data_IF_337920389255
#
_entry.id   IF_337920389255
#
_cell.length_a   1.000
_cell.length_b   1.000
_cell.length_c   1.000
_cell.angle_alpha   90.00
_cell.angle_beta   90.00
_cell.angle_gamma   90.00
#
_symmetry.space_group_name_H-M   'P 1'
#
loop_
_entity.id
_entity.type
_entity.pdbx_description
1 polymer ?
#
# COMPACT_ATOMS: atom_id res chain seq x y z
N UNK A 1 0.18 0.40 -15.41
CA UNK A 1 1.69 1.32 -15.65
C UNK A 1 1.51 1.97 -16.86
N UNK A 2 1.84 2.68 -16.99
CA UNK A 2 1.92 3.45 -18.31
C UNK A 2 3.16 3.39 -19.21
N UNK A 3 3.11 3.62 -19.89
CA UNK A 3 4.22 3.26 -21.00
C UNK A 3 5.62 4.44 -20.50
N UNK A 4 5.32 5.70 -20.21
CA UNK A 4 6.08 6.46 -19.90
C UNK A 4 6.60 6.16 -18.52
N UNK A 5 6.13 5.74 -17.63
CA UNK A 5 6.56 4.84 -16.14
C UNK A 5 7.49 3.71 -16.23
N UNK A 6 7.04 2.87 -17.16
CA UNK A 6 7.86 1.39 -17.78
C UNK A 6 9.29 1.88 -18.16
N UNK A 7 9.26 2.99 -19.45
CA UNK A 7 10.45 3.10 -19.85
C UNK A 7 11.42 3.81 -18.69
N UNK A 8 10.66 4.68 -18.30
CA UNK A 8 11.62 5.00 -17.16
C UNK A 8 12.40 4.18 -15.69
N UNK A 9 11.58 3.16 -15.62
CA UNK A 9 11.70 2.09 -14.64
C UNK A 9 12.78 1.13 -15.04
N UNK A 10 12.36 0.88 -16.49
CA UNK A 10 13.87 0.12 -17.42
C UNK A 10 15.20 0.79 -17.23
N UNK A 11 15.18 2.19 -17.80
CA UNK A 11 16.37 3.04 -18.13
C UNK A 11 16.92 2.96 -16.56
N UNK A 12 16.46 3.07 -15.34
CA UNK A 12 16.93 2.82 -13.71
C UNK A 12 17.57 1.86 -13.55
N UNK A 13 16.34 0.79 -13.40
CA UNK A 13 17.73 -0.93 -13.66
C UNK A 13 18.43 -0.85 -14.68
N UNK A 14 18.28 -0.65 -15.85
CA UNK A 14 19.33 -1.02 -16.26
C UNK A 14 20.89 -0.39 -15.81
N UNK A 15 20.52 1.16 -14.92
CA UNK A 15 22.04 2.07 -14.77
C UNK A 15 22.38 1.16 -13.66
N UNK A 16 21.42 0.63 -12.66
CA UNK A 16 21.64 0.30 -11.32
C UNK A 16 22.89 -1.17 -11.54
N UNK A 17 22.26 -2.04 -13.00
CA UNK A 17 22.79 -3.10 -13.19
C UNK A 17 24.49 -2.95 -13.59
N UNK A 18 24.77 -1.78 -14.43
CA UNK A 18 25.90 -1.03 -15.45
C UNK A 18 26.70 -0.77 -13.93
N UNK A 19 26.12 0.19 -12.77
CA UNK A 19 26.68 0.52 -11.93
C UNK A 19 27.37 -0.65 -10.82
N UNK A 20 26.45 -1.76 -10.70
CA UNK A 20 26.79 -2.87 -9.94
C UNK A 20 27.88 -3.93 -10.44
N UNK A 21 27.91 -4.13 -11.88
CA UNK A 21 29.10 -4.25 -13.14
C UNK A 21 30.50 -3.36 -12.94
N UNK A 22 30.26 -2.15 -12.73
CA UNK A 22 31.31 -1.25 -12.45
C UNK A 22 31.92 -1.53 -11.37
N UNK A 23 31.30 -1.58 -10.06
CA UNK A 23 31.71 -1.27 -8.66
C UNK A 23 31.83 -2.72 -7.98
N UNK A 24 32.42 -3.94 -8.14
CA UNK A 24 31.83 -4.96 -8.01
C UNK A 24 30.93 -5.30 -6.62
N UNK A 25 29.73 -4.64 -7.08
CA UNK A 25 28.94 -4.51 -5.77
C UNK A 25 28.51 -6.35 -5.49
N UNK A 26 28.22 -6.93 -4.34
CA UNK A 26 27.85 -7.82 -4.13
C UNK A 26 26.43 -8.28 -4.63
N UNK A 27 26.08 -9.64 -5.48
CA UNK A 27 25.11 -9.77 -5.99
C UNK A 27 23.86 -10.03 -5.36
N UNK A 28 24.19 -10.24 -3.71
CA UNK A 28 22.89 -9.91 -3.05
C UNK A 28 22.51 -9.05 -2.92
N UNK A 29 23.00 -8.07 -2.71
CA UNK A 29 22.88 -6.14 -2.69
C UNK A 29 22.20 -5.81 -3.97
N UNK A 30 23.04 -6.11 -4.81
CA UNK A 30 22.39 -5.72 -6.35
C UNK A 30 21.10 -6.00 -6.44
N UNK A 31 20.98 -7.29 -6.19
CA UNK A 31 19.33 -8.10 -6.09
C UNK A 31 18.13 -7.51 -5.25
N UNK A 32 18.70 -7.24 -4.25
CA UNK A 32 17.88 -6.74 -3.31
C UNK A 32 17.44 -5.07 -3.71
N UNK A 33 18.29 -4.54 -4.32
CA UNK A 33 18.04 -3.12 -4.46
C UNK A 33 17.10 -3.02 -6.20
N UNK A 34 17.58 -4.23 -6.86
CA UNK A 34 16.79 -4.03 -8.11
C UNK A 34 15.61 -4.48 -7.64
N UNK A 35 15.22 -5.82 -6.76
CA UNK A 35 13.84 -6.04 -6.01
C UNK A 35 12.86 -4.77 -5.65
N UNK A 36 13.41 -4.00 -4.56
CA UNK A 36 13.05 -2.96 -3.88
C UNK A 36 12.51 -1.73 -5.30
N UNK A 37 13.48 -1.28 -6.02
CA UNK A 37 13.09 -0.50 -6.86
C UNK A 37 11.71 -1.19 -8.12
N UNK A 38 11.87 -2.25 -8.44
CA UNK A 38 10.49 -2.74 -9.18
C UNK A 38 9.46 -2.85 -7.96
N UNK A 39 9.47 -3.39 -7.09
CA UNK A 39 8.27 -2.94 -5.99
C UNK A 39 7.90 -1.67 -5.63
N UNK A 40 7.91 -0.89 -5.36
CA UNK A 40 8.41 0.67 -5.55
C UNK A 40 7.43 0.91 -6.73
N UNK A 41 7.85 0.69 -7.89
CA UNK A 41 7.05 1.47 -9.24
C UNK A 41 6.09 0.37 -9.32
N UNK A 42 5.79 -0.88 -8.94
CA UNK A 42 4.45 -1.46 -9.13
C UNK A 42 3.41 -0.95 -8.02
N UNK A 43 4.16 -0.78 -6.80
CA UNK A 43 3.04 -0.38 -5.77
C UNK A 43 2.47 1.30 -5.99
N UNK A 44 3.59 2.23 -6.51
CA UNK A 44 3.20 3.63 -6.93
C UNK A 44 2.43 3.50 -8.02
N UNK A 45 2.82 2.41 -9.19
CA UNK A 45 1.45 2.52 -10.31
C UNK A 45 -0.15 1.90 -10.13
N UNK A 46 -0.16 1.14 -8.85
CA UNK A 46 -0.85 0.61 -7.97
C UNK A 46 -2.02 1.35 -7.46
N UNK A 47 -1.19 2.47 -6.45
CA UNK A 47 -1.82 3.69 -6.07
C UNK A 47 -2.33 4.44 -6.83
N UNK A 48 -1.48 4.93 -7.59
CA UNK A 48 -1.61 5.66 -9.06
C UNK A 48 -3.37 4.83 -9.73
N UNK A 49 -3.40 3.73 -10.27
CA UNK A 49 -4.69 3.18 -10.79
C UNK A 49 -6.19 3.12 -9.79
N UNK A 50 -6.01 2.69 -8.72
CA UNK A 50 -6.65 3.07 -7.43
C UNK A 50 -7.23 4.18 -7.37
N UNK A 51 -6.32 5.25 -7.59
CA UNK A 51 -6.70 6.65 -7.20
C UNK A 51 -7.96 6.89 -8.65
N UNK A 52 -7.69 6.84 -9.93
CA UNK A 52 -7.84 7.36 -11.25
C UNK A 52 -9.54 6.47 -10.74
N UNK A 53 -8.98 4.93 -10.30
CA UNK A 53 -10.56 4.27 -10.78
C UNK A 53 -11.61 4.77 -9.47
N UNK A 54 -11.09 5.40 -8.70
CA UNK A 54 -11.57 6.46 -7.31
C UNK A 54 -11.99 4.91 -6.55
N UNK A 55 -11.96 3.41 -6.74
CA UNK A 55 -11.79 2.41 -6.48
C UNK A 55 -10.81 2.45 -5.38
N UNK A 56 -10.50 3.36 -4.23
CA UNK A 56 -10.17 2.74 -3.10
C UNK A 56 -10.15 1.35 -2.33
N UNK A 57 -9.28 0.78 -2.05
CA UNK A 57 -9.67 -0.66 -1.00
C UNK A 57 -9.88 0.16 -0.21
N UNK A 58 -11.13 0.60 0.24
CA UNK A 58 -11.76 1.48 1.47
C UNK A 58 -12.40 -0.18 2.00
N UNK A 59 -12.00 -0.11 3.30
CA UNK A 59 -12.78 -1.01 4.42
C UNK A 59 -14.46 -0.62 4.25
N UNK A 60 -15.12 0.59 3.45
CA UNK A 60 -16.15 1.27 3.17
C UNK A 60 -16.96 -0.24 3.25
N UNK A 61 -17.94 -0.69 4.48
CA UNK A 61 -18.89 -1.95 4.42
C UNK A 61 -19.97 -1.62 2.54
N UNK A 62 -19.91 -2.60 2.38
CA UNK A 62 -21.13 -2.77 1.39
C UNK A 62 -22.17 -2.69 1.78
N UNK A 63 -23.11 -1.63 1.71
CA UNK A 63 -24.16 -1.06 2.54
C UNK A 63 -24.96 -1.93 2.27
N UNK A 64 -24.98 -2.81 1.43
CA UNK A 64 -26.15 -3.82 1.69
C UNK A 64 -25.83 -5.40 2.06
N UNK A 65 -24.19 -5.62 2.97
CA UNK A 65 -23.55 -6.08 4.01
C UNK A 65 -24.35 -6.14 5.01
N UNK A 66 -25.11 -7.47 5.52
CA UNK A 66 -25.38 -6.98 7.07
C UNK A 66 -24.14 -7.40 7.57
N UNK A 67 -24.25 -6.52 9.08
CA UNK A 67 -23.25 -6.54 9.68
C UNK A 67 -23.35 -7.75 10.66
N UNK A 68 -22.26 -8.71 10.77
CA UNK A 68 -21.96 -9.36 11.55
C UNK A 68 -22.51 -9.03 13.09
N UNK A 69 -23.57 -9.80 14.29
CA UNK A 69 -24.20 -9.70 15.04
C UNK A 69 -23.37 -8.78 16.17
N UNK A 70 -22.37 -9.36 16.18
CA UNK A 70 -21.09 -9.28 16.99
C UNK A 70 -20.93 -7.52 16.51
N UNK A 71 -20.94 -7.06 15.37
CA UNK A 71 -20.57 -5.61 15.27
C UNK A 71 -21.65 -4.28 15.08
N UNK A 72 -22.73 -5.02 15.29
CA UNK A 72 -24.33 -4.34 15.35
C UNK A 72 -24.40 -3.49 16.75
N UNK A 73 -23.97 -2.02 16.79
CA UNK A 73 -24.19 -1.98 17.83
C UNK A 73 -25.86 -0.85 17.66
N UNK A 74 -27.01 -1.32 18.36
CA UNK A 74 -27.90 -1.08 17.82
C UNK A 74 -28.22 0.63 18.58
N UNK A 75 -28.85 1.80 17.64
CA UNK A 75 -28.87 2.99 18.10
C UNK A 75 -29.99 3.00 19.00
N UNK A 76 -29.30 3.49 20.06
CA UNK A 76 -29.83 3.34 21.41
C UNK A 76 -29.56 2.66 22.73
N UNK A 77 -28.68 2.12 22.88
CA UNK A 77 -27.83 1.32 24.17
C UNK A 77 -26.38 1.57 24.26
N UNK A 78 -26.18 3.80 23.99
CA UNK A 78 -24.90 3.90 24.34
C UNK A 78 -24.51 3.88 25.89
N UNK A 79 -25.65 3.90 27.04
CA UNK A 79 -25.57 4.22 28.25
C UNK A 79 -24.50 3.19 28.89
N UNK A 80 -23.68 1.97 27.91
CA UNK A 80 -22.61 0.82 28.91
C UNK A 80 -21.47 0.36 27.90
N UNK A 81 -21.32 1.81 26.85
CA UNK A 81 -19.80 1.39 26.69
C UNK A 81 -19.37 2.85 26.93
N UNK A 82 -17.99 2.07 28.18
CA UNK A 82 -17.18 3.27 29.30
C UNK A 82 -15.97 3.72 27.99
N UNK A 83 -16.59 4.83 27.46
CA UNK A 83 -15.94 5.87 26.66
C UNK A 83 -14.29 6.28 27.27
N UNK A 84 -13.38 5.55 27.48
CA UNK A 84 -11.85 6.35 27.56
C UNK A 84 -11.95 7.78 27.99
N UNK A 85 -12.89 8.05 29.03
CA UNK A 85 -13.05 9.28 29.54
C UNK A 85 -12.84 8.85 31.08
N UNK A 86 -12.64 8.84 31.71
CA UNK A 86 -11.38 9.84 32.79
C UNK A 86 -10.19 8.75 32.98
N UNK A 87 -8.93 9.28 32.98
CA UNK A 87 -7.47 8.79 34.26
C UNK A 87 -7.35 9.89 34.34
N UNK A 88 -8.17 10.60 35.69
CA UNK A 88 -7.90 11.29 36.18
C UNK A 88 -8.09 10.82 37.77
N UNK A 89 -7.98 10.48 38.45
CA UNK A 89 -6.24 10.73 39.61
C UNK A 89 -5.74 9.70 40.20
#
# INVERSE_FOLDING_TARGET
MERQDYLKLRFEIHQEIVSGLESAVDEETLTNNLMRRILHSFSAAEVKRQNIAQQFKSFKRNPNTIVPSWAYNNPGLRDRIPTLKEAKK
#
